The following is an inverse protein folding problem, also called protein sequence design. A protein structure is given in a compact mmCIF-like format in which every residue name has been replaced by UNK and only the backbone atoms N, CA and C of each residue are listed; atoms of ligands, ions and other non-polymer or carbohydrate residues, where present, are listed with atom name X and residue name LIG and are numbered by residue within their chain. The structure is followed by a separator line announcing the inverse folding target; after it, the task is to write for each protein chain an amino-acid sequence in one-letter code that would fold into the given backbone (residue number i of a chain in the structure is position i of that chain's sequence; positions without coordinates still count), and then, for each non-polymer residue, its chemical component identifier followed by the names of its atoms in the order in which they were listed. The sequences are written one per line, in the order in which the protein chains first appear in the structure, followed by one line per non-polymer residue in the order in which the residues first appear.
data_IF_233583674997
#
_entry.id   IF_233583674997
#
_cell.length_a   1.000
_cell.length_b   1.000
_cell.length_c   1.000
_cell.angle_alpha   90.00
_cell.angle_beta   90.00
_cell.angle_gamma   90.00
#
_symmetry.space_group_name_H-M   'P 1'
#
loop_
_entity.id
_entity.type
_entity.pdbx_description
1 polymer ?
#
# COMPACT_ATOMS: atom_id res chain seq x y z
N UNK A 1 -4.13 -47.50 17.42
CA UNK A 1 -3.36 -46.26 17.36
C UNK A 1 -2.19 -46.99 18.15
N UNK A 2 -1.07 -46.90 17.62
CA UNK A 2 0.88 -47.71 18.01
C UNK A 2 0.66 -47.13 19.20
N UNK A 3 1.54 -47.70 19.90
CA UNK A 3 1.83 -47.06 21.39
C UNK A 3 2.84 -45.92 21.62
N UNK A 4 3.99 -46.02 20.14
CA UNK A 4 4.83 -44.53 20.01
C UNK A 4 3.48 -43.60 20.12
N UNK A 5 2.21 -43.48 18.87
CA UNK A 5 1.69 -42.11 19.04
C UNK A 5 1.03 -42.22 19.89
N UNK A 6 0.71 -42.77 21.37
CA UNK A 6 -0.20 -42.91 22.41
C UNK A 6 1.28 -42.10 23.28
N UNK A 7 2.96 -42.08 23.43
CA UNK A 7 3.57 -41.89 24.18
C UNK A 7 3.73 -40.39 23.70
N UNK A 8 3.91 -40.06 22.36
CA UNK A 8 4.06 -38.82 21.75
C UNK A 8 2.80 -37.79 21.87
N UNK A 9 1.87 -38.27 22.06
CA UNK A 9 0.30 -37.65 22.28
C UNK A 9 0.35 -37.20 23.78
N UNK A 10 0.91 -38.46 24.43
CA UNK A 10 0.50 -38.16 25.56
C UNK A 10 1.63 -36.76 26.33
N UNK A 11 2.90 -36.85 26.04
CA UNK A 11 4.30 -36.26 26.42
C UNK A 11 3.31 -34.85 25.65
N UNK A 12 3.06 -34.65 24.15
CA UNK A 12 3.02 -32.92 24.00
C UNK A 12 1.44 -32.73 24.65
N UNK A 13 0.79 -33.26 25.61
CA UNK A 13 -0.29 -32.60 26.11
C UNK A 13 0.30 -32.56 27.51
N UNK A 14 1.23 -33.26 27.93
CA UNK A 14 1.60 -32.40 29.43
C UNK A 14 2.39 -30.86 29.03
N UNK A 15 3.36 -31.25 27.75
CA UNK A 15 3.73 -30.05 27.56
C UNK A 15 3.02 -28.85 27.16
N UNK A 16 2.17 -29.07 26.44
CA UNK A 16 1.45 -27.78 26.17
C UNK A 16 0.68 -27.64 27.53
N UNK A 17 -0.44 -28.65 28.64
CA UNK A 17 -0.35 -28.20 29.47
C UNK A 17 0.74 -27.31 31.13
N UNK A 18 1.92 -27.80 30.75
CA UNK A 18 2.71 -27.14 31.43
C UNK A 18 3.25 -25.83 30.96
N UNK A 19 2.69 -25.55 29.62
CA UNK A 19 3.28 -24.25 29.29
C UNK A 19 2.25 -23.26 29.52
N UNK A 20 0.44 -23.76 29.30
CA UNK A 20 -0.27 -22.93 29.89
C UNK A 20 -0.36 -22.45 31.54
N UNK A 21 -0.04 -23.20 32.43
CA UNK A 21 0.27 -23.39 33.33
C UNK A 21 1.92 -22.60 33.62
N UNK A 22 2.54 -22.53 33.13
CA UNK A 22 3.64 -21.38 33.54
C UNK A 22 3.09 -19.68 33.17
N UNK A 23 2.35 -19.85 31.68
CA UNK A 23 1.91 -18.47 31.33
C UNK A 23 0.93 -18.03 32.47
N UNK A 24 -0.19 -18.83 33.27
CA UNK A 24 -0.99 -18.10 33.66
C UNK A 24 -0.55 -17.84 35.27
N UNK A 25 0.70 -18.55 35.65
CA UNK A 25 1.65 -17.83 36.86
C UNK A 25 2.09 -16.54 36.92
N UNK A 26 2.54 -16.71 35.55
CA UNK A 26 3.50 -15.61 35.19
C UNK A 26 2.68 -14.54 34.93
N UNK A 27 1.32 -14.99 34.26
CA UNK A 27 0.32 -13.48 33.89
C UNK A 27 0.09 -13.17 35.91
N UNK A 28 -0.30 -14.42 36.14
CA UNK A 28 -0.95 -14.10 37.58
C UNK A 28 0.21 -13.08 38.61
N UNK A 29 1.21 -13.56 38.27
CA UNK A 29 2.56 -12.91 39.09
C UNK A 29 2.79 -11.15 38.70
N UNK A 30 1.94 -10.85 37.27
CA UNK A 30 2.50 -9.20 36.63
C UNK A 30 0.77 -8.88 37.01
N UNK A 31 -0.15 -9.40 37.74
CA UNK A 31 -1.16 -9.05 38.32
C UNK A 31 -1.94 -8.62 37.12
N UNK A 32 -1.64 -9.84 36.08
CA UNK A 32 -3.21 -9.81 35.30
C UNK A 32 -3.03 -8.88 34.01
N UNK A 33 -1.57 -7.96 33.97
CA UNK A 33 -1.55 -6.72 33.31
C UNK A 33 -0.23 -7.59 32.08
N UNK A 34 -0.70 -7.91 30.91
CA UNK A 34 0.13 -8.54 30.20
C UNK A 34 1.15 -7.26 29.76
N UNK A 35 0.70 -6.05 29.65
CA UNK A 35 1.85 -5.09 29.62
C UNK A 35 2.83 -4.86 30.40
N UNK A 36 2.78 -5.28 31.55
CA UNK A 36 4.15 -5.18 32.69
C UNK A 36 4.95 -6.74 32.78
N UNK A 37 4.23 -7.43 31.76
CA UNK A 37 5.37 -8.84 31.48
C UNK A 37 6.18 -8.60 30.23
N UNK A 38 5.94 -6.99 29.31
CA UNK A 38 6.42 -7.18 28.45
C UNK A 38 8.20 -6.09 28.16
N UNK A 39 7.94 -5.65 29.71
CA UNK A 39 9.68 -5.07 29.93
C UNK A 39 9.53 -4.15 28.92
N UNK A 40 8.99 -3.62 28.24
CA UNK A 40 8.86 -2.70 27.44
C UNK A 40 8.54 -1.44 27.44
N UNK A 41 9.52 -0.10 28.08
CA UNK A 41 9.04 0.68 28.17
C UNK A 41 9.01 1.73 27.10
N UNK A 42 7.33 2.63 26.92
CA UNK A 42 7.23 3.19 25.92
C UNK A 42 8.08 5.19 26.16
N UNK A 43 8.09 5.93 25.97
CA UNK A 43 8.60 6.87 25.53
C UNK A 43 7.38 8.14 24.79
N UNK A 44 7.26 9.17 25.40
CA UNK A 44 6.47 10.00 24.87
C UNK A 44 7.14 11.32 24.40
N UNK A 45 7.94 11.32 23.37
CA UNK A 45 8.41 12.49 23.03
C UNK A 45 8.16 13.43 21.86
N UNK A 46 8.48 14.93 22.08
CA UNK A 46 7.69 16.16 21.54
C UNK A 46 9.23 16.98 21.04
N UNK A 47 9.23 16.94 19.39
CA UNK A 47 10.57 17.99 19.15
C UNK A 47 9.76 18.86 18.39
N UNK A 48 9.58 20.06 18.77
CA UNK A 48 9.98 21.31 18.31
C UNK A 48 10.81 21.92 17.02
N UNK A 49 10.44 22.26 15.92
CA UNK A 49 11.29 22.61 14.89
C UNK A 49 11.33 24.01 14.39
N UNK A 50 12.23 24.73 14.68
CA UNK A 50 12.46 26.21 14.39
C UNK A 50 12.84 26.17 13.09
N UNK A 51 14.20 25.59 12.93
CA UNK A 51 14.29 25.64 11.29
C UNK A 51 13.66 25.37 10.11
N UNK A 52 13.70 26.00 9.06
CA UNK A 52 13.37 26.17 8.02
C UNK A 52 13.79 24.26 7.42
N UNK A 53 12.99 24.28 6.39
CA UNK A 53 12.86 22.82 5.43
C UNK A 53 12.08 23.11 4.61
N UNK A 54 12.24 22.74 3.76
CA UNK A 54 11.41 22.11 2.19
C UNK A 54 11.39 20.82 1.83
N UNK A 55 11.98 19.82 2.44
CA UNK A 55 11.97 18.27 2.28
C UNK A 55 11.83 17.61 3.53
N UNK A 56 11.14 16.47 3.46
CA UNK A 56 10.85 15.75 4.76
C UNK A 56 11.20 14.19 4.57
N UNK A 57 12.31 13.42 5.32
CA UNK A 57 12.59 12.57 4.96
C UNK A 57 12.59 11.41 6.41
N UNK A 58 11.47 10.51 6.71
CA UNK A 58 11.62 9.44 8.15
C UNK A 58 11.96 8.02 7.15
N UNK A 59 13.20 7.77 8.38
CA UNK A 59 13.40 6.12 8.26
C UNK A 59 13.20 5.71 9.66
N UNK A 60 12.58 5.07 9.95
CA UNK A 60 12.13 4.01 10.97
C UNK A 60 12.18 2.62 10.92
N UNK A 61 12.37 1.39 11.87
CA UNK A 61 12.11 0.44 11.37
C UNK A 61 10.71 -0.29 11.81
N UNK A 62 10.20 0.22 12.72
CA UNK A 62 8.61 -0.61 13.36
C UNK A 62 8.07 1.22 13.75
N UNK A 63 7.47 1.72 13.10
CA UNK A 63 6.26 2.71 13.69
C UNK A 63 5.62 2.89 12.60
N UNK A 64 4.26 3.16 13.32
CA UNK A 64 3.30 3.89 11.85
C UNK A 64 3.43 5.71 12.20
N UNK A 65 3.25 5.40 10.97
CA UNK A 65 3.74 7.68 10.48
C UNK A 65 2.86 8.24 9.82
N UNK A 66 2.25 9.05 10.69
CA UNK A 66 0.88 10.21 10.63
C UNK A 66 1.50 11.39 10.41
N UNK A 67 1.34 12.01 8.86
CA UNK A 67 1.54 13.61 8.54
C UNK A 67 -0.16 13.74 9.37
N UNK A 68 -0.01 15.28 9.88
CA UNK A 68 -1.31 16.30 10.56
C UNK A 68 -0.61 17.34 9.83
N UNK A 69 -1.55 18.50 9.29
CA UNK A 69 -2.20 19.75 9.57
C UNK A 69 -1.59 20.38 11.47
N UNK A 70 -0.67 21.39 11.24
CA UNK A 70 0.02 21.78 12.61
C UNK A 70 -1.46 22.83 12.59
N UNK A 71 -2.10 23.14 13.82
CA UNK A 71 -3.29 23.79 14.09
C UNK A 71 -2.68 25.38 14.26
N UNK A 72 -1.19 25.45 15.02
CA UNK A 72 -0.61 26.81 15.33
C UNK A 72 0.30 27.36 14.18
N UNK A 73 0.63 26.60 13.07
CA UNK A 73 1.89 27.00 12.21
C UNK A 73 2.55 26.38 12.67
N UNK A 74 3.23 25.56 13.82
CA UNK A 74 4.36 25.39 14.04
C UNK A 74 4.58 23.94 13.65
N UNK A 75 5.87 24.01 13.65
CA UNK A 75 6.41 22.26 12.90
C UNK A 75 6.92 21.92 14.18
N UNK A 76 6.40 20.26 14.43
CA UNK A 76 6.18 19.15 16.02
C UNK A 76 6.71 17.97 15.16
N UNK A 77 7.59 17.04 15.58
CA UNK A 77 7.45 15.55 15.69
C UNK A 77 7.00 14.82 17.21
N UNK A 78 5.87 14.45 17.09
CA UNK A 78 5.22 13.64 18.37
C UNK A 78 5.72 12.01 17.60
N UNK A 79 6.45 11.57 19.01
CA UNK A 79 7.10 10.38 18.84
C UNK A 79 6.71 9.58 19.94
N UNK A 80 6.13 8.03 20.28
CA UNK A 80 5.96 6.95 20.79
C UNK A 80 7.01 5.84 20.15
N UNK A 81 7.79 5.79 21.31
CA UNK A 81 8.55 4.92 21.14
C UNK A 81 9.25 4.42 21.65
N UNK A 82 10.12 3.00 21.54
CA UNK A 82 10.76 2.33 22.66
C UNK A 82 11.75 2.82 23.56
N UNK A 83 11.72 3.02 24.46
CA UNK A 83 13.12 3.17 25.16
C UNK A 83 14.03 3.02 24.78
N UNK A 84 14.75 2.18 24.21
CA UNK A 84 15.59 1.63 23.41
C UNK A 84 16.35 1.52 21.95
N UNK A 85 14.79 2.06 21.21
CA UNK A 85 14.75 2.63 19.93
C UNK A 85 14.60 4.01 19.83
N UNK A 86 15.24 4.69 19.81
CA UNK A 86 14.60 6.33 20.12
C UNK A 86 14.87 6.76 18.02
N UNK A 87 14.45 7.69 18.47
CA UNK A 87 14.40 8.76 16.79
C UNK A 87 15.11 9.43 16.94
N UNK A 88 16.05 10.17 16.21
CA UNK A 88 16.92 11.61 16.29
C UNK A 88 15.68 12.25 15.15
N UNK A 89 15.77 13.41 15.87
CA UNK A 89 14.62 14.23 15.00
C UNK A 89 15.86 15.76 14.87
N UNK A 90 16.09 16.17 13.10
CA UNK A 90 16.96 17.40 13.42
C UNK A 90 16.88 17.52 11.34
N UNK A 91 17.05 19.06 11.66
CA UNK A 91 17.04 20.04 9.98
C UNK A 91 18.63 19.51 9.60
N UNK A 92 18.82 18.79 8.27
CA UNK A 92 20.18 18.77 8.03
C UNK A 92 19.95 19.39 6.49
N UNK A 93 20.66 20.54 6.02
CA UNK A 93 20.35 20.64 4.61
C UNK A 93 19.37 21.03 3.83
N UNK A 94 18.57 21.81 4.38
CA UNK A 94 17.27 21.83 3.95
C UNK A 94 16.13 20.54 4.18
N UNK A 95 16.56 19.40 4.73
CA UNK A 95 15.69 18.64 4.99
C UNK A 95 15.52 18.61 6.43
N UNK A 96 14.18 17.94 7.01
CA UNK A 96 13.45 17.68 7.92
C UNK A 96 14.22 16.19 7.96
N UNK A 97 14.73 15.44 8.69
CA UNK A 97 15.21 14.26 9.01
C UNK A 97 14.85 13.44 10.36
N UNK A 98 13.76 12.37 10.36
CA UNK A 98 13.42 11.60 11.22
C UNK A 98 14.12 10.56 11.43
N UNK A 99 15.36 9.94 11.88
CA UNK A 99 16.00 8.76 11.93
C UNK A 99 15.99 7.87 12.99
N UNK A 100 15.29 6.11 12.91
CA UNK A 100 15.90 5.85 14.01
C UNK A 100 17.17 5.38 14.21
N UNK A 101 17.66 5.43 15.69
CA UNK A 101 18.57 5.26 15.90
C UNK A 101 18.57 3.81 16.82
N UNK A 102 18.71 2.88 16.47
CA UNK A 102 18.49 1.18 17.16
C UNK A 102 20.00 1.03 18.20
N UNK A 103 19.98 0.88 19.28
CA UNK A 103 20.76 0.18 20.25
C UNK A 103 20.54 -0.90 20.90
N UNK A 104 19.44 -1.49 21.02
CA UNK A 104 19.26 -3.16 21.19
C UNK A 104 20.16 -3.85 20.93
N UNK A 105 20.37 -4.89 21.62
CA UNK A 105 21.60 -6.04 21.34
C UNK A 105 20.91 -7.12 20.63
N UNK A 106 21.14 -7.77 19.89
CA UNK A 106 21.11 -9.06 18.96
C UNK A 106 19.65 -9.51 19.66
N UNK A 107 20.01 -9.65 20.77
CA UNK A 107 19.16 -10.81 21.80
C UNK A 107 17.99 -9.92 21.75
N UNK A 108 17.62 -8.67 22.03
CA UNK A 108 16.83 -7.52 22.73
C UNK A 108 15.40 -7.23 21.28
N UNK A 109 15.98 -8.05 19.89
CA UNK A 109 15.46 -8.03 18.96
C UNK A 109 14.32 -9.73 18.78
N UNK A 110 14.42 -10.21 19.80
CA UNK A 110 13.62 -11.71 20.23
C UNK A 110 12.30 -11.59 21.06
N UNK A 111 11.38 -10.59 20.91
CA UNK A 111 10.27 -10.31 21.81
C UNK A 111 9.53 -11.24 21.23
N UNK A 112 8.95 -12.20 21.95
CA UNK A 112 7.63 -13.22 21.91
C UNK A 112 6.46 -12.45 21.91
N UNK A 113 6.15 -11.44 22.43
CA UNK A 113 5.54 -10.52 22.86
C UNK A 113 5.77 -9.42 23.03
N UNK A 114 5.55 -8.63 21.91
CA UNK A 114 5.18 -7.12 21.74
C UNK A 114 3.93 -6.24 21.86
N UNK A 115 3.45 -6.01 22.81
CA UNK A 115 1.70 -5.09 22.90
C UNK A 115 2.42 -4.00 23.02
N UNK A 116 2.17 -2.88 21.99
CA UNK A 116 2.39 -1.96 21.51
C UNK A 116 3.08 -1.26 20.37
N UNK A 117 2.37 -0.38 19.90
CA UNK A 117 2.77 0.29 18.23
C UNK A 117 3.25 1.71 18.54
N UNK A 118 4.54 1.42 17.76
CA UNK A 118 5.25 2.46 18.43
C UNK A 118 4.58 3.34 16.95
N UNK A 119 4.63 5.10 16.93
CA UNK A 119 3.98 5.85 16.39
C UNK A 119 4.90 7.42 16.03
N UNK A 120 5.30 7.48 14.84
CA UNK A 120 5.90 9.00 14.65
C UNK A 120 4.21 9.99 14.29
N UNK A 121 4.51 11.14 14.60
CA UNK A 121 3.01 11.93 14.04
C UNK A 121 4.19 13.12 13.53
N UNK A 122 4.57 13.36 12.67
CA UNK A 122 4.45 14.74 11.74
C UNK A 122 3.44 15.80 11.88
N UNK A 123 3.56 17.17 12.61
CA UNK A 123 3.27 17.88 12.34
C UNK A 123 3.51 19.28 11.38
N UNK A 124 2.83 19.31 10.30
CA UNK A 124 3.42 20.49 9.32
C UNK A 124 3.08 21.41 9.05
N UNK A 125 2.96 22.58 8.93
CA UNK A 125 2.64 23.94 8.86
C UNK A 125 1.83 23.66 7.28
N UNK A 126 1.00 24.35 6.63
CA UNK A 126 -0.12 24.54 5.69
C UNK A 126 1.20 25.00 4.58
N UNK A 127 1.43 24.76 3.64
CA UNK A 127 2.88 24.76 2.69
C UNK A 127 3.09 23.95 1.57
N UNK A 128 3.50 24.38 0.03
CA UNK A 128 4.09 23.45 -0.46
C UNK A 128 5.58 22.92 -0.09
N UNK A 129 5.78 21.69 -0.47
CA UNK A 129 6.78 20.96 0.08
C UNK A 129 7.56 20.21 -0.84
N UNK A 130 8.73 20.25 -0.71
CA UNK A 130 9.95 19.37 -1.50
C UNK A 130 9.75 18.24 -1.95
N UNK A 131 10.43 17.39 -1.26
CA UNK A 131 10.05 15.65 -1.72
C UNK A 131 9.91 15.18 -0.09
N UNK A 132 8.97 14.20 -0.16
CA UNK A 132 8.31 13.54 0.97
C UNK A 132 9.26 11.68 0.47
N UNK A 133 10.23 11.55 1.23
CA UNK A 133 10.84 10.23 1.87
C UNK A 133 10.58 9.37 2.75
N UNK A 134 9.63 8.20 2.73
CA UNK A 134 9.48 7.50 3.79
C UNK A 134 10.39 5.95 3.62
N UNK A 135 11.13 5.81 4.54
CA UNK A 135 11.30 4.22 4.69
C UNK A 135 11.02 3.88 5.84
N UNK A 136 10.68 2.46 5.93
CA UNK A 136 9.56 1.84 6.93
C UNK A 136 9.86 0.44 6.57
N UNK A 137 10.24 -0.08 7.98
CA UNK A 137 10.35 -1.83 7.78
C UNK A 137 8.81 -2.47 8.22
N UNK A 138 8.18 -1.90 9.13
CA UNK A 138 6.77 -2.24 9.43
C UNK A 138 5.90 -0.99 10.30
N UNK A 139 4.63 -1.19 9.95
CA UNK A 139 3.70 -0.04 10.37
C UNK A 139 2.62 0.74 8.82
N UNK A 140 2.11 1.42 9.22
CA UNK A 140 1.00 2.35 8.55
C UNK A 140 1.51 3.50 7.99
N UNK A 141 1.27 4.35 7.15
CA UNK A 141 1.70 5.39 6.35
C UNK A 141 0.21 5.95 5.94
N UNK A 142 0.34 7.50 6.65
CA UNK A 142 -1.40 8.15 6.11
C UNK A 142 -0.82 9.41 6.10
N UNK A 143 -1.33 9.87 4.96
CA UNK A 143 -0.39 11.41 4.10
C UNK A 143 -2.16 11.98 4.14
N UNK A 144 -2.17 13.18 4.74
CA UNK A 144 -3.65 13.55 4.17
C UNK A 144 -3.73 14.23 2.95
N UNK A 145 -5.06 14.93 2.37
CA UNK A 145 -5.17 15.99 1.19
C UNK A 145 -4.63 17.49 1.40
N UNK A 146 -4.00 17.47 2.60
CA UNK A 146 -4.19 18.81 3.13
C UNK A 146 -2.46 19.59 2.22
N UNK A 147 -1.94 18.41 1.96
CA UNK A 147 -0.20 18.46 1.81
C UNK A 147 -0.58 18.57 0.29
N UNK A 148 0.81 19.50 -0.46
CA UNK A 148 1.17 19.42 -1.65
C UNK A 148 2.95 19.27 -1.35
N UNK A 149 3.37 18.20 -2.24
CA UNK A 149 5.08 17.51 -2.39
C UNK A 149 5.20 17.71 -3.80
N UNK A 150 6.48 17.84 -4.02
CA UNK A 150 7.03 18.01 -5.23
C UNK A 150 6.98 17.31 -5.99
N UNK A 151 7.78 15.98 -5.02
CA UNK A 151 7.46 14.39 -5.29
C UNK A 151 7.44 13.53 -3.64
N UNK A 152 6.97 12.18 -4.01
CA UNK A 152 7.11 11.57 -3.07
C UNK A 152 6.87 10.07 -3.53
N UNK A 153 7.88 9.66 -2.23
CA UNK A 153 8.75 8.36 -2.37
C UNK A 153 8.49 7.40 -0.62
N UNK A 154 7.37 6.55 -0.96
CA UNK A 154 7.27 5.71 0.04
C UNK A 154 7.43 4.24 -0.08
N UNK A 155 8.40 3.68 0.83
CA UNK A 155 8.92 2.68 0.73
C UNK A 155 8.36 1.71 2.57
N UNK A 156 7.68 0.24 1.95
CA UNK A 156 7.48 -0.41 3.24
C UNK A 156 7.62 -1.52 2.84
N UNK A 157 8.21 -2.44 3.99
CA UNK A 157 7.82 -3.82 3.90
C UNK A 157 6.52 -4.66 4.49
N UNK A 158 5.71 -4.04 5.39
CA UNK A 158 4.41 -4.62 6.04
C UNK A 158 3.87 -2.98 6.39
N UNK A 159 2.49 -3.52 6.30
CA UNK A 159 1.27 -2.50 6.83
C UNK A 159 0.91 -1.65 5.20
N UNK A 160 -0.15 -0.54 6.10
CA UNK A 160 -1.00 0.16 4.61
C UNK A 160 -0.27 1.79 4.16
N UNK A 161 -1.03 1.97 3.07
CA UNK A 161 -0.32 3.44 3.00
C UNK A 161 -1.81 4.15 2.14
N UNK A 162 -1.80 5.26 3.14
CA UNK A 162 -3.39 5.69 2.86
C UNK A 162 -2.40 7.20 2.08
N UNK A 163 -2.18 7.51 1.14
CA UNK A 163 -1.92 8.88 0.35
C UNK A 163 -3.72 9.60 -0.49
N UNK A 164 -3.36 11.18 0.39
CA UNK A 164 -4.55 11.79 -0.74
C UNK A 164 -3.80 13.08 -0.63
N UNK A 165 -2.57 13.10 -0.49
CA UNK A 165 -1.53 14.64 -0.86
C UNK A 165 -1.49 14.92 -2.59
N UNK A 166 -1.06 15.65 -2.76
CA UNK A 166 -1.11 16.17 -4.06
C UNK A 166 0.28 16.23 -4.29
N UNK A 167 0.54 15.71 -5.41
CA UNK A 167 2.37 15.59 -5.47
C UNK A 167 2.27 16.21 -7.20
N UNK A 168 2.96 17.04 -7.47
CA UNK A 168 3.10 17.60 -8.28
C UNK A 168 3.79 17.34 -9.81
N UNK A 169 4.94 16.44 -9.39
CA UNK A 169 5.70 15.55 -10.03
C UNK A 169 5.42 13.96 -9.53
N UNK A 170 6.44 13.36 -9.55
CA UNK A 170 6.08 11.34 -9.47
C UNK A 170 5.88 11.37 -7.87
N UNK A 171 4.55 10.51 -8.19
CA UNK A 171 4.36 9.70 -6.42
C UNK A 171 4.19 8.37 -6.87
N UNK A 172 5.33 7.90 -5.82
CA UNK A 172 5.78 6.29 -5.78
C UNK A 172 5.81 6.22 -4.65
N UNK A 173 4.72 4.79 -4.55
CA UNK A 173 4.88 4.13 -3.24
C UNK A 173 4.87 2.35 -3.73
N UNK A 174 5.64 1.76 -2.41
CA UNK A 174 6.06 0.13 -2.71
C UNK A 174 6.02 -0.34 -1.19
N UNK A 175 5.13 -1.32 -1.48
CA UNK A 175 4.85 -2.09 -0.05
C UNK A 175 5.43 -3.54 -0.63
N UNK A 176 5.80 -4.39 0.28
CA UNK A 176 5.98 -5.52 -0.02
C UNK A 176 4.45 -6.59 0.58
N UNK A 177 4.13 -6.17 1.73
CA UNK A 177 2.86 -6.51 2.28
C UNK A 177 1.91 -5.39 2.66
N UNK A 178 0.67 -5.66 2.18
CA UNK A 178 -0.16 -3.85 2.74
C UNK A 178 -1.04 -3.68 1.28
N UNK A 179 -2.11 -3.26 1.67
CA UNK A 179 -2.62 -2.21 0.80
C UNK A 179 -2.44 -1.06 0.41
N UNK A 180 -2.41 -0.52 -0.80
CA UNK A 180 -2.39 1.00 -1.16
C UNK A 180 -3.69 1.90 -1.45
N UNK A 181 -3.54 2.82 -0.88
CA UNK A 181 -5.07 3.57 -1.19
C UNK A 181 -4.44 5.12 -1.55
N UNK A 182 -4.71 5.18 -2.93
CA UNK A 182 -4.45 6.75 -2.84
C UNK A 182 -5.70 7.52 -3.81
N UNK A 183 -6.16 8.48 -2.83
CA UNK A 183 -8.08 8.84 -2.76
C UNK A 183 -7.72 10.55 -3.48
N UNK A 184 -8.70 10.94 -4.07
CA UNK A 184 -8.73 12.60 -4.30
C UNK A 184 -7.37 13.55 -4.42
N UNK A 185 -6.15 12.69 -4.89
CA UNK A 185 -4.97 13.06 -5.46
C UNK A 185 -5.26 14.26 -6.96
N UNK A 186 -4.07 14.84 -7.25
CA UNK A 186 -3.42 14.91 -8.24
C UNK A 186 -2.21 14.75 -8.25
N UNK A 187 -1.69 14.37 -9.50
CA UNK A 187 -0.34 13.68 -9.10
C UNK A 187 0.45 13.99 -10.74
N UNK A 188 1.52 14.17 -10.92
CA UNK A 188 2.20 14.07 -12.26
C UNK A 188 2.33 12.77 -12.69
N UNK A 189 3.33 11.92 -12.14
CA UNK A 189 3.04 10.55 -12.43
C UNK A 189 2.60 9.77 -11.39
N UNK A 190 2.17 8.49 -11.10
CA UNK A 190 1.66 7.69 -10.03
C UNK A 190 2.40 6.36 -10.23
N UNK A 191 3.37 5.92 -9.61
CA UNK A 191 3.83 4.43 -9.67
C UNK A 191 3.75 3.51 -8.31
N UNK A 192 2.78 2.63 -8.48
CA UNK A 192 2.01 1.57 -7.15
C UNK A 192 2.78 0.09 -7.62
N UNK A 193 3.46 -0.55 -6.49
CA UNK A 193 3.79 -1.22 -6.75
C UNK A 193 3.97 -2.05 -5.31
N UNK A 194 2.93 -3.65 -4.99
CA UNK A 194 2.58 -3.96 -3.66
C UNK A 194 2.91 -5.74 -4.05
N UNK A 195 3.46 -6.56 -3.56
CA UNK A 195 3.92 -8.17 -3.32
C UNK A 195 2.87 -8.67 -2.94
N UNK A 196 2.00 -8.28 -2.20
CA UNK A 196 0.82 -9.03 -1.56
C UNK A 196 -0.34 -7.97 -0.95
N UNK A 197 -1.42 -7.69 -1.29
CA UNK A 197 -2.14 -6.65 -1.19
C UNK A 197 -3.26 -5.58 -2.19
N UNK A 198 -4.16 -5.28 -1.60
CA UNK A 198 -4.59 -4.32 -2.58
C UNK A 198 -4.31 -3.06 -3.38
N UNK A 199 -4.98 -2.75 -4.28
CA UNK A 199 -4.48 -1.27 -4.76
C UNK A 199 -5.78 -1.00 -5.05
N UNK A 200 -6.18 0.66 -4.03
CA UNK A 200 -7.45 1.07 -4.44
C UNK A 200 -6.78 2.65 -4.62
N UNK A 201 -7.47 3.30 -6.28
CA UNK A 201 -7.18 4.56 -6.73
C UNK A 201 -8.61 5.19 -6.87
N UNK A 202 -8.52 6.02 -6.09
CA UNK A 202 -10.19 6.52 -6.15
C UNK A 202 -10.19 7.98 -6.47
N UNK A 203 -11.15 9.11 -7.29
CA UNK A 203 -10.90 10.59 -7.56
C UNK A 203 -9.78 10.98 -7.84
N UNK A 204 -8.66 10.37 -8.68
CA UNK A 204 -7.41 10.73 -9.08
C UNK A 204 -7.56 11.40 -10.46
N UNK A 205 -6.57 12.40 -10.81
CA UNK A 205 -6.22 13.41 -11.93
C UNK A 205 -4.36 13.00 -12.10
N UNK A 206 -4.23 12.28 -12.85
CA UNK A 206 -3.13 12.04 -13.14
C UNK A 206 -2.43 12.73 -14.79
N UNK A 207 -1.17 13.52 -14.39
CA UNK A 207 -0.79 14.71 -15.71
C UNK A 207 -0.77 13.23 -16.84
N UNK A 208 0.28 12.57 -16.37
CA UNK A 208 1.30 11.66 -17.08
C UNK A 208 0.70 10.31 -17.25
N UNK A 209 1.78 9.17 -16.47
CA UNK A 209 1.02 7.87 -16.49
C UNK A 209 0.66 7.53 -15.12
N UNK A 210 0.19 6.62 -15.08
CA UNK A 210 -0.29 5.34 -13.93
C UNK A 210 0.48 3.79 -14.10
N UNK A 211 1.10 3.40 -13.50
CA UNK A 211 2.09 2.12 -13.50
C UNK A 211 1.44 1.65 -12.31
N UNK A 212 1.03 0.29 -12.37
CA UNK A 212 0.41 -0.56 -11.06
C UNK A 212 1.19 -1.98 -11.30
N UNK A 213 1.71 -2.48 -10.02
CA UNK A 213 2.03 -3.69 -10.29
C UNK A 213 1.64 -4.40 -8.69
N UNK A 214 1.02 -5.55 -9.18
CA UNK A 214 0.52 -6.39 -7.62
C UNK A 214 0.77 -7.42 -7.82
N UNK A 215 1.62 -8.39 -7.39
CA UNK A 215 2.00 -9.90 -7.45
C UNK A 215 0.77 -10.98 -6.79
N UNK A 216 0.30 -10.47 -5.69
CA UNK A 216 -1.18 -10.78 -5.26
C UNK A 216 -2.01 -10.49 -4.70
N UNK A 217 -3.82 -9.82 -5.15
CA UNK A 217 -4.12 -9.09 -4.55
C UNK A 217 -5.06 -7.90 -5.86
N UNK A 218 -6.36 -7.48 -5.35
CA UNK A 218 -6.83 -6.59 -6.32
C UNK A 218 -6.75 -5.60 -6.61
N UNK A 219 -6.98 -4.92 -7.63
CA UNK A 219 -6.50 -3.32 -8.67
C UNK A 219 -8.21 -2.85 -8.61
N UNK A 220 -8.76 -1.70 -8.03
CA UNK A 220 -9.30 -1.42 -7.93
C UNK A 220 -9.51 0.35 -8.71
N UNK A 221 -10.02 0.42 -9.83
CA UNK A 221 -9.95 2.01 -9.87
C UNK A 221 -10.95 2.95 -10.03
N UNK A 222 -11.56 3.92 -9.89
CA UNK A 222 -12.68 4.49 -10.01
C UNK A 222 -12.49 6.02 -10.16
N UNK A 223 -13.02 6.62 -10.63
CA UNK A 223 -12.75 8.15 -11.47
C UNK A 223 -11.70 8.39 -12.02
N UNK A 224 -10.98 7.98 -12.37
CA UNK A 224 -9.38 8.11 -12.78
C UNK A 224 -9.24 8.94 -14.05
N UNK A 225 -8.65 9.88 -13.98
CA UNK A 225 -7.94 10.34 -15.56
C UNK A 225 -6.58 9.92 -15.34
N UNK A 226 -5.95 9.81 -16.75
CA UNK A 226 -4.58 10.05 -17.26
C UNK A 226 -4.21 10.16 -18.49
N UNK A 227 -2.49 9.75 -18.67
CA UNK A 227 -1.88 10.14 -20.13
C UNK A 227 -2.15 8.40 -20.54
N UNK A 228 -1.25 7.73 -19.98
CA UNK A 228 -1.44 5.86 -19.97
C UNK A 228 -1.17 5.16 -18.65
N UNK A 229 -2.05 4.31 -19.26
CA UNK A 229 -2.42 3.18 -17.80
C UNK A 229 -1.74 2.03 -17.90
N UNK A 230 -0.61 1.59 -17.08
CA UNK A 230 -0.39 0.04 -17.26
C UNK A 230 -0.80 -0.51 -16.13
N UNK A 231 -1.13 -1.59 -15.45
CA UNK A 231 -1.11 -2.39 -14.52
C UNK A 231 -0.62 -3.92 -15.04
N UNK A 232 -0.14 -4.61 -14.21
CA UNK A 232 0.59 -5.78 -14.57
C UNK A 232 0.79 -6.80 -13.11
N UNK A 233 0.24 -7.63 -13.13
CA UNK A 233 0.04 -8.67 -11.79
C UNK A 233 0.10 -10.40 -12.13
N UNK A 234 0.31 -11.31 -11.26
CA UNK A 234 -0.01 -12.85 -11.40
C UNK A 234 -1.39 -13.00 -11.05
N UNK A 235 -1.84 -12.32 -9.84
CA UNK A 235 -3.29 -13.75 -9.12
C UNK A 235 -4.19 -12.29 -8.54
N UNK A 236 -5.15 -12.20 -8.56
CA UNK A 236 -6.05 -10.43 -8.36
C UNK A 236 -6.93 -10.28 -9.83
N UNK A 237 -8.18 -9.36 -9.17
CA UNK A 237 -9.23 -9.11 -10.36
C UNK A 237 -8.62 -7.49 -10.47
N UNK A 238 -8.95 -6.98 -11.61
CA UNK A 238 -8.87 -5.70 -12.40
C UNK A 238 -10.42 -5.44 -12.21
N UNK A 239 -10.59 -4.40 -11.58
CA UNK A 239 -11.95 -3.26 -11.70
C UNK A 239 -11.63 -1.91 -12.38
N UNK A 240 -12.23 -1.50 -13.64
CA UNK A 240 -11.69 -0.25 -13.76
C UNK A 240 -12.92 0.42 -13.34
N UNK A 241 -13.72 1.22 -13.43
CA UNK A 241 -14.96 2.18 -13.20
C UNK A 241 -14.87 3.65 -13.41
N UNK A 242 -15.16 3.87 -14.92
CA UNK A 242 -15.15 5.35 -14.96
C UNK A 242 -13.27 5.55 -14.99
N UNK A 243 -12.41 5.06 -15.66
CA UNK A 243 -11.17 5.45 -16.07
C UNK A 243 -10.93 5.81 -17.37
N UNK A 244 -10.09 6.85 -18.05
CA UNK A 244 -9.80 8.00 -18.80
C UNK A 244 -8.88 7.82 -19.06
N UNK A 245 -7.75 6.86 -19.44
CA UNK A 245 -6.33 7.11 -20.33
C UNK A 245 -6.64 8.02 -21.93
N UNK A 246 -5.94 9.00 -21.95
CA UNK A 246 -5.71 10.00 -23.45
C UNK A 246 -5.38 9.06 -24.65
N UNK A 247 -4.39 7.82 -23.76
CA UNK A 247 -3.07 7.63 -24.73
C UNK A 247 -3.92 6.08 -24.67
N UNK A 248 -2.64 5.09 -23.84
CA UNK A 248 -2.76 3.38 -23.65
C UNK A 248 -3.65 3.25 -22.81
N UNK A 249 -4.44 1.70 -22.77
CA UNK A 249 -4.52 1.23 -21.97
C UNK A 249 -4.14 -0.23 -21.61
N UNK A 250 -2.51 -0.55 -21.02
CA UNK A 250 -2.37 -2.25 -20.28
C UNK A 250 -2.25 -2.69 -19.46
N UNK A 251 -3.49 -4.04 -19.86
CA UNK A 251 -3.43 -4.79 -18.76
C UNK A 251 -2.47 -5.77 -18.96
N UNK A 252 -2.10 -6.50 -18.04
CA UNK A 252 -1.52 -7.74 -18.20
C UNK A 252 -1.64 -8.94 -16.45
N UNK A 253 -2.30 -9.77 -16.56
CA UNK A 253 -2.66 -10.82 -15.45
C UNK A 253 -2.58 -12.32 -15.73
N UNK A 254 -1.71 -13.11 -15.17
CA UNK A 254 -1.78 -14.35 -15.35
C UNK A 254 -3.34 -15.07 -14.71
N UNK A 255 -4.11 -14.68 -13.59
CA UNK A 255 -4.84 -15.09 -13.04
C UNK A 255 -5.88 -14.28 -12.41
N UNK A 256 -7.04 -13.63 -12.95
CA UNK A 256 -8.24 -13.39 -12.73
C UNK A 256 -8.92 -12.39 -14.32
N UNK A 257 -10.18 -12.04 -12.95
CA UNK A 257 -10.99 -11.05 -14.17
C UNK A 257 -10.67 -9.56 -14.39
N UNK A 258 -11.28 -9.63 -15.32
CA UNK A 258 -10.79 -7.87 -15.84
C UNK A 258 -12.11 -7.36 -16.03
N UNK A 259 -12.39 -6.43 -15.44
CA UNK A 259 -13.67 -5.68 -15.88
C UNK A 259 -13.87 -4.00 -15.93
N UNK A 260 -14.28 -4.13 -16.80
CA UNK A 260 -14.65 -2.40 -17.14
C UNK A 260 -15.88 -1.92 -17.11
N UNK A 261 -16.01 -0.91 -16.46
CA UNK A 261 -17.31 0.12 -16.08
C UNK A 261 -16.84 1.77 -16.83
N UNK A 262 -17.65 1.85 -18.12
CA UNK A 262 -17.50 3.15 -18.56
C UNK A 262 -16.11 3.83 -18.48
N UNK A 263 -15.40 2.66 -18.95
CA UNK A 263 -13.90 3.30 -19.24
C UNK A 263 -13.62 3.48 -20.62
N UNK A 264 -12.19 4.09 -20.94
CA UNK A 264 -12.30 4.25 -21.94
C UNK A 264 -10.58 4.54 -22.16
N UNK A 265 -10.04 4.22 -23.57
CA UNK A 265 -8.82 4.72 -24.32
C UNK A 265 -8.35 4.95 -25.61
N UNK A 266 -7.20 5.54 -26.10
CA UNK A 266 -7.30 5.51 -27.60
C UNK A 266 -6.82 3.75 -28.04
N UNK A 267 -5.96 3.29 -27.04
CA UNK A 267 -5.55 2.43 -27.63
C UNK A 267 -5.83 1.13 -26.34
N UNK A 268 -6.41 0.03 -26.30
CA UNK A 268 -6.61 -0.93 -24.79
C UNK A 268 -6.25 -2.33 -25.43
N UNK A 269 -5.43 -3.14 -24.52
CA UNK A 269 -4.36 -4.07 -24.59
C UNK A 269 -4.62 -4.80 -23.35
N UNK A 270 -5.53 -5.68 -23.53
CA UNK A 270 -6.06 -6.67 -22.37
C UNK A 270 -5.07 -8.27 -22.44
N UNK A 271 -4.20 -9.10 -21.45
CA UNK A 271 -4.04 -10.31 -21.28
C UNK A 271 -4.18 -10.83 -20.04
N UNK A 272 -4.42 -11.67 -20.30
CA UNK A 272 -5.02 -12.80 -19.21
C UNK A 272 -4.28 -13.92 -19.46
N UNK A 273 -4.54 -15.28 -18.79
CA UNK A 273 -4.19 -16.44 -19.13
C UNK A 273 -4.95 -17.14 -18.30
N UNK A 274 -6.04 -16.72 -16.96
CA UNK A 274 -6.78 -17.60 -16.90
C UNK A 274 -8.18 -16.55 -16.20
N UNK A 275 -9.11 -16.22 -16.68
CA UNK A 275 -10.26 -14.92 -16.36
C UNK A 275 -10.76 -14.46 -17.64
N UNK A 276 -12.15 -13.79 -16.87
CA UNK A 276 -12.97 -13.59 -18.01
C UNK A 276 -12.78 -11.71 -17.77
N UNK A 277 -12.95 -11.49 -19.32
CA UNK A 277 -12.89 -9.98 -19.40
C UNK A 277 -14.08 -9.60 -19.75
N UNK A 278 -14.65 -8.88 -19.20
CA UNK A 278 -16.20 -8.13 -19.39
C UNK A 278 -16.39 -6.37 -19.01
N UNK A 279 -17.31 -6.20 -19.66
CA UNK A 279 -17.93 -4.41 -19.28
C UNK A 279 -18.23 -3.48 -20.10
N UNK A 280 -17.82 -2.53 -20.26
CA UNK A 280 -18.14 -1.24 -21.49
C UNK A 280 -17.34 -0.26 -21.57
N UNK A 281 -17.18 0.21 -22.56
CA UNK A 281 -16.29 1.33 -22.95
C UNK A 281 -17.22 2.53 -23.39
N UNK A 282 -16.94 3.51 -23.54
CA UNK A 282 -17.70 4.88 -23.67
C UNK A 282 -17.32 5.39 -25.06
N UNK A 283 -16.61 4.86 -26.03
CA UNK A 283 -16.26 5.09 -27.22
C UNK A 283 -16.30 3.46 -28.01
N UNK A 284 -16.45 3.76 -29.45
CA UNK A 284 -16.33 2.95 -30.47
C UNK A 284 -15.07 2.25 -30.26
N UNK A 285 -14.82 0.72 -30.39
CA UNK A 285 -13.61 0.25 -30.65
C UNK A 285 -13.86 -0.85 -31.85
N UNK A 286 -12.57 -1.16 -32.09
CA UNK A 286 -12.18 -1.74 -33.42
C UNK A 286 -12.04 -3.41 -32.47
N UNK A 287 -12.45 -4.03 -31.92
CA UNK A 287 -12.35 -5.30 -31.12
C UNK A 287 -11.18 -6.66 -32.01
N UNK A 288 -9.82 -6.95 -31.61
CA UNK A 288 -9.35 -7.95 -32.07
C UNK A 288 -9.17 -8.95 -30.51
N UNK A 289 -10.04 -10.22 -30.91
CA UNK A 289 -10.20 -10.97 -29.39
C UNK A 289 -9.76 -12.36 -29.80
N UNK A 290 -8.76 -12.86 -28.92
CA UNK A 290 -8.49 -14.66 -29.09
C UNK A 290 -9.33 -14.87 -27.26
N UNK A 291 -9.48 -15.90 -27.62
CA UNK A 291 -9.92 -17.11 -26.49
C UNK A 291 -9.48 -18.70 -26.53
N UNK A 292 -8.38 -19.56 -26.33
CA UNK A 292 -8.52 -20.86 -26.47
C UNK A 292 -9.58 -21.95 -26.13
N UNK A 293 -9.64 -21.25 -24.77
CA UNK A 293 -11.60 -22.24 -24.24
C UNK A 293 -12.37 -20.91 -23.61
N UNK A 294 -13.41 -20.38 -24.50
CA UNK A 294 -14.12 -19.40 -24.05
C UNK A 294 -15.29 -19.10 -24.65
N UNK A 295 -16.41 -18.06 -24.91
CA UNK A 295 -16.91 -17.13 -25.65
C UNK A 295 -16.33 -16.03 -25.91
N UNK A 296 -16.83 -15.29 -26.83
CA UNK A 296 -16.46 -14.14 -27.32
C UNK A 296 -17.90 -13.67 -27.87
N UNK A 297 -18.20 -12.21 -26.86
CA UNK A 297 -19.02 -11.89 -27.18
C UNK A 297 -18.98 -9.89 -27.35
N UNK A 298 -18.57 -9.39 -28.53
CA UNK A 298 -18.33 -8.27 -29.02
C UNK A 298 -18.84 -7.44 -30.03
N UNK A 299 -19.20 -6.15 -29.58
CA UNK A 299 -19.88 -5.63 -31.16
C UNK A 299 -18.84 -5.90 -32.36
N UNK A 300 -19.45 -5.45 -33.54
CA UNK A 300 -18.78 -5.65 -34.64
C UNK A 300 -18.55 -3.89 -34.85
N UNK A 301 -17.60 -3.22 -34.69
CA UNK A 301 -17.84 -1.86 -34.91
C UNK A 301 -16.37 -1.81 -35.99
N UNK A 302 -16.29 -0.90 -37.14
CA UNK A 302 -15.39 -0.76 -38.50
C UNK A 302 -14.67 0.83 -38.06
N UNK A 303 -15.27 1.75 -37.11
CA UNK A 303 -14.39 2.84 -36.67
C UNK A 303 -14.27 2.83 -34.84
N UNK A 304 -12.89 3.31 -34.45
CA UNK A 304 -12.95 3.62 -33.30
C UNK A 304 -11.29 3.28 -32.72
N UNK A 305 -10.91 3.50 -31.50
CA UNK A 305 -9.91 2.98 -30.76
C UNK A 305 -9.62 1.22 -31.20
N UNK A 306 -8.37 1.02 -31.32
CA UNK A 306 -7.79 -0.26 -31.12
C UNK A 306 -8.24 -1.10 -29.66
N UNK A 307 -9.05 -1.87 -29.48
CA UNK A 307 -9.02 -2.89 -28.53
C UNK A 307 -8.34 -4.58 -28.65
N UNK A 308 -7.36 -4.69 -28.38
CA UNK A 308 -7.21 -6.38 -28.23
C UNK A 308 -6.67 -7.35 -27.18
N UNK A 309 -7.75 -7.83 -26.99
CA UNK A 309 -8.06 -8.91 -25.26
C UNK A 309 -7.80 -10.36 -26.27
N UNK A 310 -6.55 -11.11 -24.85
CA UNK A 310 -7.19 -12.51 -25.19
C UNK A 310 -6.80 -12.48 -23.90
N UNK A 311 -6.76 -13.90 -23.66
CA UNK A 311 -7.58 -14.95 -22.63
C UNK A 311 -6.84 -16.57 -23.15
N UNK A 312 -6.15 -16.94 -22.08
CA UNK A 312 -5.94 -18.44 -22.17
C UNK A 312 -7.70 -19.37 -22.10
N UNK A 313 -7.94 -19.14 -21.06
CA UNK A 313 -9.43 -19.85 -20.28
C UNK A 313 -10.11 -18.27 -19.88
N UNK A 314 -10.93 -18.46 -20.60
CA UNK A 314 -12.04 -17.41 -19.71
C UNK A 314 -13.12 -16.68 -21.10
N UNK A 315 -13.95 -15.93 -20.62
CA UNK A 315 -15.15 -15.66 -21.45
C UNK A 315 -14.59 -14.29 -22.16
N UNK A 316 -15.18 -13.38 -22.91
CA UNK A 316 -14.72 -11.85 -23.90
C UNK A 316 -15.99 -11.43 -23.71
N UNK A 317 -16.91 -10.42 -22.69
CA UNK A 317 -17.77 -9.97 -23.17
C UNK A 317 -17.68 -8.63 -23.00
N UNK A 318 -17.90 -7.86 -24.29
CA UNK A 318 -17.35 -6.12 -24.26
C UNK A 318 -19.21 -6.04 -24.61
N UNK A 319 -19.24 -4.21 -24.95
CA UNK A 319 -19.74 -3.73 -25.18
C UNK A 319 -19.58 -2.26 -25.00
N UNK A 320 -20.33 -1.18 -26.08
CA UNK A 320 -20.05 0.15 -26.35
C UNK A 320 -21.29 0.41 -25.69
N UNK A 321 -21.09 1.55 -24.68
CA UNK A 321 -22.43 3.05 -24.35
C UNK A 321 -22.71 3.45 -24.92
#
# INVERSE_FOLDING_TARGET
MKKSTKIWLTTATILSLTGIIMFAVVLAAGGWDAMKLNGIKFEFNTHYIDDSFTDVSVETDTADVYFRLSENGECKVDLNEFAKEKHTVKVENGTLKISVKDERKWYEHITFFSFGRTKITVYLPESAYGSLNVKQGTGDIRIPSTFTFDSLDLWGSTGDADVHATVTGEAKVRRSTGDIDVVGATVGSLNLTTDTGDVEVSSLTCQDNISIRVSTGDVELENVSCNNFASMGSTGEISLENVIASGSMQIERSTGDVEFEGSDAAKISVTTDTGDVKGSFRSPKIFFTETDTGNVKVPHMTEGGVCEIKTDTGDIKMSVR
#
